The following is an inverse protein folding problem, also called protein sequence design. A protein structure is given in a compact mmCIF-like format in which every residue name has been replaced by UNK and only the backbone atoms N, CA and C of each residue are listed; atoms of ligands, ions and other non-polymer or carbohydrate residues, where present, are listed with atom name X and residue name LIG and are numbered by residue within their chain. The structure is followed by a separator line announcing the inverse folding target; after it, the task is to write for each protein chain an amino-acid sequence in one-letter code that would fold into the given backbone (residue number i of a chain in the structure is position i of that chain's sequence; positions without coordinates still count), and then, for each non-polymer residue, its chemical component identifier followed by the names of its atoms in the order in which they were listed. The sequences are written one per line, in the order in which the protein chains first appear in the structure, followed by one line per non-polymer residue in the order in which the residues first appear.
data_IF_903557355254
#
_entry.id   IF_903557355254
#
_cell.length_a   1.000
_cell.length_b   1.000
_cell.length_c   1.000
_cell.angle_alpha   90.00
_cell.angle_beta   90.00
_cell.angle_gamma   90.00
#
_symmetry.space_group_name_H-M   'P 1'
#
loop_
_entity.id
_entity.type
_entity.pdbx_description
1 polymer ?
#
# COMPACT_ATOMS: atom_id res chain seq x y z
N UNK A 1 -4.53 -90.80 -42.34
CA UNK A 1 -5.29 -89.89 -41.78
C UNK A 1 -5.21 -89.79 -40.03
N UNK A 2 -4.64 -88.83 -39.71
CA UNK A 2 -4.89 -88.12 -38.18
C UNK A 2 -4.47 -89.13 -36.90
N UNK A 3 -3.12 -88.82 -36.23
CA UNK A 3 -2.35 -88.46 -35.45
C UNK A 3 -1.65 -87.49 -34.89
N UNK A 4 -1.21 -86.73 -35.94
CA UNK A 4 -0.07 -85.49 -35.70
C UNK A 4 -1.68 -84.31 -35.17
N UNK A 5 -2.61 -84.36 -35.81
CA UNK A 5 -3.71 -82.86 -35.45
C UNK A 5 -4.00 -83.00 -34.18
N UNK A 6 -4.57 -84.47 -33.64
CA UNK A 6 -5.15 -84.47 -32.24
C UNK A 6 -3.98 -84.20 -30.94
N UNK A 7 -2.70 -83.82 -31.42
CA UNK A 7 -1.75 -83.67 -30.16
C UNK A 7 -1.55 -81.43 -30.20
N UNK A 8 -2.31 -81.35 -31.44
CA UNK A 8 -2.27 -80.13 -31.19
C UNK A 8 -3.41 -79.29 -30.69
N UNK A 9 -4.63 -79.46 -30.53
CA UNK A 9 -5.78 -79.30 -30.20
C UNK A 9 -5.92 -78.97 -28.72
N UNK A 10 -5.24 -79.90 -27.74
CA UNK A 10 -4.72 -79.67 -26.30
C UNK A 10 -4.03 -78.19 -25.94
N UNK A 11 -3.26 -78.23 -26.70
CA UNK A 11 -2.32 -77.14 -26.75
C UNK A 11 -2.89 -75.68 -27.40
N UNK A 12 -3.55 -75.46 -27.97
CA UNK A 12 -3.91 -74.58 -28.83
C UNK A 12 -5.58 -74.03 -27.69
N UNK A 13 -6.23 -75.03 -26.81
CA UNK A 13 -7.18 -75.03 -25.94
C UNK A 13 -6.52 -74.24 -24.53
N UNK A 14 -5.26 -75.02 -24.44
CA UNK A 14 -4.36 -74.33 -23.08
C UNK A 14 -3.73 -72.58 -23.68
N UNK A 15 -3.42 -72.80 -24.37
CA UNK A 15 -3.23 -70.93 -25.26
C UNK A 15 -4.41 -70.22 -24.97
N UNK A 16 -5.81 -70.93 -25.60
CA UNK A 16 -6.82 -69.72 -25.25
C UNK A 16 -7.20 -69.64 -23.96
N UNK A 17 -7.51 -70.53 -23.35
CA UNK A 17 -7.82 -70.14 -22.38
C UNK A 17 -6.92 -68.98 -21.57
N UNK A 18 -5.34 -69.42 -21.29
CA UNK A 18 -4.67 -67.88 -21.06
C UNK A 18 -5.43 -66.69 -21.88
N UNK A 19 -5.41 -66.53 -22.64
CA UNK A 19 -5.29 -65.51 -23.13
C UNK A 19 -7.07 -64.79 -22.32
N UNK A 20 -7.70 -65.88 -22.73
CA UNK A 20 -9.36 -65.46 -22.06
C UNK A 20 -9.00 -64.92 -20.50
N UNK A 21 -8.53 -65.84 -19.74
CA UNK A 21 -8.06 -65.47 -18.41
C UNK A 21 -7.68 -64.30 -18.34
N UNK A 22 -6.30 -63.52 -19.68
CA UNK A 22 -5.74 -62.44 -19.33
C UNK A 22 -6.78 -61.42 -20.42
N UNK A 23 -7.19 -61.75 -20.86
CA UNK A 23 -8.09 -60.26 -21.03
C UNK A 23 -9.29 -60.22 -19.88
N UNK A 24 -9.38 -61.20 -19.31
CA UNK A 24 -10.89 -60.96 -18.38
C UNK A 24 -10.02 -60.52 -17.02
N UNK A 25 -8.43 -60.40 -16.53
CA UNK A 25 -8.04 -59.84 -16.03
C UNK A 25 -8.01 -58.10 -16.38
N UNK A 26 -7.77 -57.70 -17.41
CA UNK A 26 -7.43 -56.67 -18.21
C UNK A 26 -8.81 -55.78 -18.21
N UNK A 27 -10.15 -56.13 -18.58
CA UNK A 27 -10.98 -55.88 -18.78
C UNK A 27 -11.45 -55.58 -16.62
N UNK A 28 -11.44 -56.18 -16.10
CA UNK A 28 -11.32 -55.97 -14.61
C UNK A 28 -10.51 -54.42 -14.71
N UNK A 29 -8.99 -54.34 -14.93
CA UNK A 29 -8.55 -53.70 -14.12
C UNK A 29 -8.62 -52.22 -15.11
N UNK A 30 -9.20 -52.30 -16.49
CA UNK A 30 -10.14 -51.26 -16.94
C UNK A 30 -11.36 -50.71 -16.28
N UNK A 31 -12.38 -51.36 -15.73
CA UNK A 31 -13.52 -51.24 -14.97
C UNK A 31 -12.99 -50.41 -14.13
N UNK A 32 -11.96 -50.66 -13.09
CA UNK A 32 -11.33 -49.96 -11.92
C UNK A 32 -10.57 -48.60 -12.54
N UNK A 33 -9.95 -48.50 -13.49
CA UNK A 33 -9.56 -46.91 -14.14
C UNK A 33 -10.99 -46.23 -14.37
N UNK A 34 -11.58 -46.55 -15.28
CA UNK A 34 -12.73 -45.97 -16.21
C UNK A 34 -13.63 -45.12 -14.13
N UNK A 35 -13.72 -46.43 -13.02
CA UNK A 35 -14.46 -45.68 -11.87
C UNK A 35 -13.44 -44.86 -11.42
N UNK A 36 -12.47 -44.70 -11.42
CA UNK A 36 -11.54 -44.20 -10.84
C UNK A 36 -11.87 -42.99 -11.51
N UNK A 37 -11.25 -42.60 -12.93
CA UNK A 37 -11.35 -41.21 -13.64
C UNK A 37 -13.06 -40.85 -13.90
N UNK A 38 -14.04 -41.90 -13.48
CA UNK A 38 -15.43 -40.94 -13.11
C UNK A 38 -15.55 -40.21 -11.68
N UNK A 39 -14.89 -41.10 -10.81
CA UNK A 39 -15.03 -40.08 -9.64
C UNK A 39 -14.04 -39.31 -9.44
N UNK A 40 -12.90 -38.80 -10.10
CA UNK A 40 -11.88 -37.70 -10.50
C UNK A 40 -13.03 -36.44 -11.24
N UNK A 41 -13.36 -37.01 -12.40
CA UNK A 41 -14.48 -35.99 -13.13
C UNK A 41 -15.15 -35.21 -12.09
N UNK A 42 -16.23 -35.65 -11.25
CA UNK A 42 -17.18 -35.85 -10.24
C UNK A 42 -16.40 -34.53 -9.39
N UNK A 43 -15.10 -34.88 -8.69
CA UNK A 43 -14.32 -34.04 -8.05
C UNK A 43 -14.41 -32.60 -8.45
N UNK A 44 -13.72 -32.51 -9.87
CA UNK A 44 -13.38 -31.53 -10.65
C UNK A 44 -14.51 -30.81 -10.84
N UNK A 45 -15.32 -31.23 -11.34
CA UNK A 45 -17.07 -30.47 -11.78
C UNK A 45 -17.59 -29.61 -9.96
N UNK A 46 -17.35 -30.66 -9.14
CA UNK A 46 -17.62 -29.61 -7.40
C UNK A 46 -16.48 -28.36 -7.36
N UNK A 47 -15.44 -28.71 -7.90
CA UNK A 47 -14.34 -27.87 -7.69
C UNK A 47 -14.77 -26.54 -8.54
N UNK A 48 -15.30 -26.61 -9.94
CA UNK A 48 -15.49 -25.46 -10.79
C UNK A 48 -16.76 -24.75 -10.37
N UNK A 49 -17.86 -25.71 -10.08
CA UNK A 49 -19.06 -25.02 -9.49
C UNK A 49 -18.99 -24.16 -8.11
N UNK A 50 -17.77 -24.96 -6.88
CA UNK A 50 -16.97 -23.87 -5.79
C UNK A 50 -17.15 -22.79 -6.18
N UNK A 51 -16.04 -22.73 -7.03
CA UNK A 51 -14.86 -21.46 -7.55
C UNK A 51 -15.79 -20.73 -8.42
N UNK A 52 -16.82 -20.86 -9.28
CA UNK A 52 -18.05 -19.97 -10.07
C UNK A 52 -18.50 -19.29 -8.67
N UNK A 53 -18.99 -20.25 -7.62
CA UNK A 53 -19.70 -19.36 -6.76
C UNK A 53 -18.71 -18.41 -5.96
N UNK A 54 -17.28 -18.29 -5.84
CA UNK A 54 -16.29 -17.40 -5.11
C UNK A 54 -16.46 -16.14 -5.91
N UNK A 55 -16.44 -16.44 -7.34
CA UNK A 55 -15.84 -15.84 -8.03
C UNK A 55 -16.89 -14.64 -8.39
N UNK A 56 -18.01 -15.03 -8.35
CA UNK A 56 -19.18 -13.91 -8.53
C UNK A 56 -19.79 -13.29 -7.31
N UNK A 57 -19.53 -13.87 -5.91
CA UNK A 57 -19.05 -13.13 -4.93
C UNK A 57 -18.00 -12.06 -4.60
N UNK A 58 -17.17 -12.59 -5.39
CA UNK A 58 -16.13 -11.45 -4.75
C UNK A 58 -16.46 -10.21 -6.28
N UNK A 59 -16.82 -10.54 -7.29
CA UNK A 59 -17.58 -9.57 -8.24
C UNK A 59 -18.34 -8.06 -7.89
N UNK A 60 -19.21 -9.32 -6.61
CA UNK A 60 -20.10 -8.54 -5.87
C UNK A 60 -19.49 -7.92 -4.52
N UNK A 61 -18.18 -7.98 -3.96
CA UNK A 61 -17.87 -7.54 -3.21
C UNK A 61 -17.14 -6.17 -3.47
N UNK A 62 -16.90 -6.42 -5.26
CA UNK A 62 -16.34 -5.39 -5.69
C UNK A 62 -17.14 -4.06 -6.28
N UNK A 63 -17.97 -4.55 -6.66
CA UNK A 63 -18.68 -3.76 -6.60
C UNK A 63 -19.98 -2.69 -5.74
N UNK A 64 -19.84 -3.35 -4.98
CA UNK A 64 -19.74 -2.27 -3.69
C UNK A 64 -18.50 -1.68 -2.47
N UNK A 65 -17.53 -2.43 -3.15
CA UNK A 65 -16.40 -1.64 -2.49
C UNK A 65 -16.11 -0.25 -3.80
N UNK A 66 -16.33 0.00 -5.18
CA UNK A 66 -16.36 1.11 -5.66
C UNK A 66 -17.02 2.00 -5.67
N UNK A 67 -17.87 2.29 -4.97
CA UNK A 67 -18.13 3.35 -3.99
C UNK A 67 -17.20 3.64 -3.49
N UNK A 68 -16.62 3.00 -1.76
CA UNK A 68 -15.83 3.49 -1.09
C UNK A 68 -14.72 3.79 -1.80
N UNK A 69 -14.19 3.48 -3.20
CA UNK A 69 -12.77 3.56 -3.44
C UNK A 69 -13.23 5.19 -4.43
N UNK A 70 -14.40 5.90 -4.94
CA UNK A 70 -14.19 6.82 -5.48
C UNK A 70 -14.64 7.92 -4.74
N UNK A 71 -15.12 7.68 -3.03
CA UNK A 71 -15.66 8.80 -2.36
C UNK A 71 -13.53 9.14 -1.50
N UNK A 72 -13.04 7.90 -1.40
CA UNK A 72 -11.40 8.26 -1.28
C UNK A 72 -10.86 8.91 -2.07
N UNK A 73 -11.38 8.95 -3.68
CA UNK A 73 -10.54 9.61 -4.34
C UNK A 73 -10.65 10.87 -4.05
N UNK A 74 -12.37 10.86 -4.25
CA UNK A 74 -12.56 12.62 -4.08
C UNK A 74 -12.12 13.52 -2.87
N UNK A 75 -11.88 13.09 -2.02
CA UNK A 75 -11.51 13.33 -0.46
C UNK A 75 -10.39 13.35 -0.16
N UNK A 76 -9.18 12.64 -1.17
CA UNK A 76 -7.94 12.84 -1.69
C UNK A 76 -7.23 14.11 -2.77
N UNK A 77 -8.29 14.23 -3.42
CA UNK A 77 -8.26 14.92 -4.65
C UNK A 77 -8.64 16.37 -3.66
N UNK A 78 -9.95 16.35 -2.89
CA UNK A 78 -10.04 18.10 -2.55
C UNK A 78 -9.28 18.06 -1.01
N UNK A 79 -8.65 17.54 -0.56
CA UNK A 79 -7.37 17.76 0.18
C UNK A 79 -6.44 18.30 -0.43
N UNK A 80 -6.00 17.61 -1.49
CA UNK A 80 -4.44 17.94 -2.41
C UNK A 80 -5.30 19.13 -2.87
N UNK A 81 -6.24 19.18 -3.29
CA UNK A 81 -6.54 20.87 -4.03
C UNK A 81 -6.49 22.03 -2.51
N UNK A 82 -7.03 21.73 -1.72
CA UNK A 82 -6.55 22.77 -0.39
C UNK A 82 -5.58 23.06 0.03
N UNK A 83 -4.77 21.56 0.00
CA UNK A 83 -3.30 21.77 -0.20
C UNK A 83 -2.04 22.33 -0.77
N UNK A 84 -2.87 22.42 -1.95
CA UNK A 84 -2.51 23.32 -2.96
C UNK A 84 -2.72 24.92 -3.41
N UNK A 85 -4.00 24.91 -2.72
CA UNK A 85 -4.27 26.43 -2.69
C UNK A 85 -3.59 26.89 -1.02
N UNK A 86 -3.76 26.27 0.08
CA UNK A 86 -2.95 26.87 0.82
C UNK A 86 -1.31 27.14 0.50
N UNK A 87 -0.94 26.32 -0.26
CA UNK A 87 0.53 26.44 -0.43
C UNK A 87 0.63 27.39 -1.82
N UNK A 88 -0.60 26.85 -2.59
CA UNK A 88 -0.13 28.55 -3.87
C UNK A 88 -0.14 29.62 -3.60
N UNK A 89 -1.23 30.21 -2.59
CA UNK A 89 -0.97 31.50 -2.26
C UNK A 89 0.44 31.66 -1.34
N UNK A 90 1.00 31.33 -1.23
CA UNK A 90 2.44 31.11 -0.63
C UNK A 90 3.87 31.06 -1.50
N UNK A 91 3.91 30.61 -2.85
CA UNK A 91 4.60 30.05 -3.27
C UNK A 91 5.14 31.07 -4.10
N UNK A 92 4.30 32.32 -4.56
CA UNK A 92 4.37 33.31 -5.52
C UNK A 92 5.35 34.14 -4.22
N UNK A 93 4.80 34.35 -2.95
CA UNK A 93 5.62 35.15 -2.08
C UNK A 93 7.04 34.79 -1.53
N UNK A 94 7.12 33.10 -1.55
CA UNK A 94 8.61 32.78 -0.83
C UNK A 94 9.08 32.34 -2.36
N UNK A 95 8.59 32.63 -3.81
CA UNK A 95 9.77 32.82 -4.79
C UNK A 95 10.20 33.60 -4.65
N UNK A 96 9.80 34.97 -4.40
CA UNK A 96 10.52 36.00 -3.66
C UNK A 96 11.56 36.13 -2.90
N UNK A 97 11.78 35.21 -2.27
CA UNK A 97 12.32 35.08 -0.68
C UNK A 97 13.45 33.94 -0.83
N UNK A 98 13.67 32.71 -2.08
CA UNK A 98 14.62 31.75 -2.30
C UNK A 98 15.74 32.35 -1.88
N UNK A 99 16.19 33.62 -2.01
CA UNK A 99 17.40 34.19 -1.82
C UNK A 99 17.91 34.53 -0.65
N UNK A 100 16.88 34.54 0.64
CA UNK A 100 17.42 35.15 1.81
C UNK A 100 17.00 33.91 2.80
N UNK A 101 18.32 33.54 3.51
CA UNK A 101 18.70 32.27 4.13
C UNK A 101 17.85 31.77 4.99
N UNK A 102 17.71 33.09 5.64
CA UNK A 102 16.69 33.11 6.93
C UNK A 102 15.47 32.60 6.49
N UNK A 103 15.12 32.98 5.38
CA UNK A 103 13.26 33.05 5.03
C UNK A 103 13.29 31.44 5.14
N UNK A 104 14.09 31.20 4.09
CA UNK A 104 14.50 29.41 3.69
C UNK A 104 14.92 28.60 4.74
N UNK A 105 15.67 29.09 5.82
CA UNK A 105 15.34 28.31 7.36
C UNK A 105 13.98 28.01 7.58
N UNK A 106 13.24 29.52 8.04
CA UNK A 106 12.19 28.85 9.23
C UNK A 106 11.14 28.73 7.72
N UNK A 107 11.25 28.88 6.58
CA UNK A 107 10.17 28.15 6.16
C UNK A 107 10.28 26.65 6.02
N UNK A 108 11.21 25.93 5.77
CA UNK A 108 11.86 24.67 6.23
C UNK A 108 11.99 24.17 7.38
N UNK A 109 11.68 24.62 8.34
CA UNK A 109 11.65 24.51 9.81
C UNK A 109 9.49 24.50 9.89
N UNK A 110 9.15 25.00 9.50
CA UNK A 110 7.40 25.01 8.82
C UNK A 110 6.91 23.68 8.10
N UNK A 111 7.91 23.75 6.92
CA UNK A 111 7.52 22.59 6.31
C UNK A 111 7.76 20.98 6.76
N UNK A 112 9.15 20.98 7.71
CA UNK A 112 9.20 19.94 8.56
C UNK A 112 8.09 19.55 9.38
N UNK A 113 7.84 20.77 10.33
CA UNK A 113 6.76 20.57 11.47
C UNK A 113 5.69 20.15 10.49
N UNK A 114 4.97 20.81 9.85
CA UNK A 114 4.05 20.28 8.77
C UNK A 114 4.01 18.90 8.22
N UNK A 115 4.49 18.45 7.41
CA UNK A 115 4.74 17.21 7.28
C UNK A 115 5.05 15.88 8.17
N UNK A 116 5.07 16.24 9.26
CA UNK A 116 5.07 15.63 10.47
C UNK A 116 4.11 15.68 11.23
N UNK A 117 2.85 16.48 11.17
CA UNK A 117 1.55 16.50 11.79
C UNK A 117 1.97 17.40 13.13
N UNK A 118 3.14 17.95 13.17
CA UNK A 118 3.47 18.68 14.81
C UNK A 118 3.49 20.19 15.13
N UNK A 119 3.13 20.51 13.41
CA UNK A 119 2.92 22.31 13.50
C UNK A 119 2.09 22.88 14.13
N UNK A 120 2.70 23.40 15.76
CA UNK A 120 1.74 24.48 16.58
C UNK A 120 0.85 24.99 16.22
N UNK A 121 -0.15 25.81 16.62
CA UNK A 121 -0.81 26.99 16.59
C UNK A 121 0.27 28.46 17.11
N UNK A 122 0.99 27.84 17.69
CA UNK A 122 1.87 29.23 18.44
C UNK A 122 3.38 29.00 17.08
N UNK A 123 3.95 28.13 16.83
CA UNK A 123 4.43 28.37 15.69
C UNK A 123 3.79 29.31 14.38
N UNK A 124 2.84 28.83 14.04
CA UNK A 124 1.88 29.11 13.04
C UNK A 124 1.71 30.64 12.97
N UNK A 125 1.65 31.26 14.48
CA UNK A 125 1.19 32.41 14.49
C UNK A 125 2.36 33.20 14.43
N UNK A 126 3.49 32.73 14.86
CA UNK A 126 5.37 33.65 14.77
C UNK A 126 4.99 33.50 13.15
N UNK A 127 5.77 32.58 12.99
CA UNK A 127 5.51 32.50 10.74
C UNK A 127 4.51 33.38 10.45
N UNK A 128 3.29 33.72 10.73
CA UNK A 128 1.96 34.91 9.96
C UNK A 128 2.76 35.69 10.48
N UNK A 129 3.39 36.22 11.86
CA UNK A 129 3.54 37.14 12.15
C UNK A 129 5.01 38.08 11.30
N UNK A 130 6.30 36.93 11.15
CA UNK A 130 7.21 37.14 10.40
C UNK A 130 6.99 37.59 8.78
N UNK A 131 5.76 36.61 8.40
CA UNK A 131 5.28 36.91 6.74
C UNK A 131 5.11 38.21 6.53
N UNK A 132 4.13 38.32 7.78
CA UNK A 132 3.32 40.11 7.84
C UNK A 132 4.73 41.30 7.50
N UNK A 133 5.79 40.80 7.95
CA UNK A 133 6.81 41.71 8.27
C UNK A 133 7.63 41.85 6.74
N UNK A 134 8.19 40.45 6.54
CA UNK A 134 8.58 39.81 5.39
C UNK A 134 7.80 40.55 4.26
N UNK A 135 6.48 40.89 4.09
CA UNK A 135 6.13 41.34 2.68
C UNK A 135 6.03 42.92 2.88
N UNK A 136 6.42 43.40 4.00
CA UNK A 136 6.83 45.18 4.16
C UNK A 136 7.82 45.08 2.98
N UNK A 137 8.52 44.67 2.27
CA UNK A 137 9.87 44.97 2.01
C UNK A 137 9.49 44.27 0.19
N UNK A 138 9.89 45.23 -0.56
CA UNK A 138 9.71 45.25 -1.84
C UNK A 138 10.34 44.38 -2.60
N UNK A 139 11.71 43.97 -2.03
CA UNK A 139 12.97 43.26 -3.21
C UNK A 139 13.21 42.39 -1.60
N UNK A 140 13.71 40.71 -2.49
CA UNK A 140 14.80 39.97 -1.63
C UNK A 140 15.84 40.70 -1.14
N UNK A 141 16.74 41.54 -2.00
CA UNK A 141 17.75 42.34 -1.50
C UNK A 141 17.58 43.05 -0.32
N UNK A 142 16.20 44.11 -0.33
CA UNK A 142 15.95 45.07 0.41
C UNK A 142 15.26 44.28 2.14
N UNK A 143 14.70 42.50 2.14
CA UNK A 143 14.58 41.91 3.30
C UNK A 143 15.98 41.40 3.85
N UNK A 144 17.02 40.45 3.08
CA UNK A 144 18.12 40.25 3.23
C UNK A 144 18.89 41.59 4.01
N UNK A 145 18.96 42.38 3.37
CA UNK A 145 19.58 43.54 4.22
C UNK A 145 18.77 43.84 5.60
N UNK A 146 18.00 43.84 5.78
CA UNK A 146 17.39 43.99 6.95
C UNK A 146 16.76 42.99 7.91
N UNK A 147 17.37 42.07 7.55
CA UNK A 147 17.91 40.71 8.78
C UNK A 147 18.81 41.03 9.32
N UNK A 148 20.11 41.99 8.95
CA UNK A 148 21.26 42.54 9.14
C UNK A 148 21.11 43.88 10.37
N UNK A 149 19.92 44.38 10.17
CA UNK A 149 19.62 45.87 10.70
C UNK A 149 18.31 45.66 11.73
N UNK A 150 17.56 45.37 11.39
CA UNK A 150 15.65 44.84 11.80
C UNK A 150 15.80 44.07 12.91
N UNK A 151 16.10 44.38 13.93
CA UNK A 151 15.53 43.74 15.43
C UNK A 151 14.68 43.03 15.73
N UNK A 152 13.39 43.66 15.14
CA UNK A 152 12.36 43.21 15.06
C UNK A 152 11.81 41.44 14.38
N UNK A 153 12.94 41.47 12.58
CA UNK A 153 12.83 40.28 11.83
C UNK A 153 13.93 39.53 12.87
N UNK A 154 14.75 39.60 13.23
CA UNK A 154 15.73 38.85 14.24
C UNK A 154 15.28 38.51 15.24
N UNK A 155 14.10 38.82 16.16
CA UNK A 155 13.73 38.45 17.08
C UNK A 155 12.57 37.86 16.65
N UNK A 156 12.10 37.75 15.85
CA UNK A 156 10.74 36.74 15.48
C UNK A 156 11.49 35.45 14.90
N UNK A 157 13.01 35.52 14.21
CA UNK A 157 13.91 34.27 13.72
C UNK A 157 13.77 33.34 14.97
N UNK A 158 14.68 34.21 15.72
CA UNK A 158 14.95 33.63 17.02
C UNK A 158 13.85 32.87 18.19
N UNK A 159 13.10 33.41 18.19
CA UNK A 159 11.28 32.93 18.45
C UNK A 159 10.76 31.72 17.94
N UNK A 160 10.89 32.06 16.60
CA UNK A 160 10.70 31.02 15.57
C UNK A 160 11.88 29.56 15.58
N UNK A 161 13.11 30.13 15.85
CA UNK A 161 13.99 28.86 16.42
C UNK A 161 13.64 27.92 17.85
N UNK A 162 13.45 29.00 18.54
CA UNK A 162 13.26 28.14 19.84
C UNK A 162 12.27 27.66 20.37
N UNK A 163 10.85 27.98 19.53
CA UNK A 163 9.75 27.23 18.94
C UNK A 163 10.04 26.00 18.42
N UNK A 164 10.49 26.18 17.30
CA UNK A 164 11.18 24.94 16.62
C UNK A 164 11.99 24.05 17.55
N UNK A 165 12.91 24.02 18.23
CA UNK A 165 13.70 23.57 19.14
C UNK A 165 12.50 22.97 20.27
N UNK A 166 11.85 23.47 20.79
CA UNK A 166 11.03 23.36 22.01
C UNK A 166 10.03 22.20 21.60
N UNK A 167 9.90 22.08 20.41
CA UNK A 167 8.59 21.11 19.64
C UNK A 167 9.37 19.69 19.26
N UNK A 168 10.94 20.42 18.65
CA UNK A 168 12.25 18.69 18.65
C UNK A 168 12.10 18.38 19.75
N UNK A 169 12.41 18.85 21.32
CA UNK A 169 12.73 18.43 22.09
C UNK A 169 11.65 18.03 23.04
N UNK A 170 10.16 17.94 23.01
CA UNK A 170 9.51 17.55 23.54
C UNK A 170 8.72 16.08 23.03
N UNK A 171 9.34 16.19 21.64
CA UNK A 171 9.22 15.21 21.15
C UNK A 171 10.41 13.71 21.47
N UNK A 172 11.27 14.11 21.61
CA UNK A 172 12.73 13.06 22.22
C UNK A 172 12.24 12.98 23.11
N UNK A 173 11.30 13.09 24.51
CA UNK A 173 11.39 13.19 25.92
C UNK A 173 10.04 11.83 25.32
N UNK A 174 8.82 11.98 24.74
CA UNK A 174 7.75 11.22 24.71
C UNK A 174 8.11 9.93 24.02
N UNK A 175 9.54 9.22 23.53
CA UNK A 175 10.07 8.21 22.70
C UNK A 175 10.94 7.36 23.49
N UNK A 176 11.09 7.33 25.40
CA UNK A 176 11.72 7.57 25.98
C UNK A 176 10.48 6.67 27.54
N UNK A 177 9.45 6.16 27.18
CA UNK A 177 8.79 5.38 28.25
C UNK A 177 8.89 4.47 27.93
N UNK A 178 9.69 3.18 28.27
CA UNK A 178 9.48 2.44 28.46
C UNK A 178 8.17 1.83 29.34
N UNK A 179 7.03 1.31 28.72
CA UNK A 179 6.16 0.44 29.69
C UNK A 179 6.57 -0.40 30.63
N UNK A 180 6.42 -0.52 31.86
CA UNK A 180 6.94 -1.51 32.30
C UNK A 180 6.08 -2.66 32.20
N UNK A 181 6.75 -3.42 31.71
CA UNK A 181 5.93 -5.03 31.67
C UNK A 181 5.30 -6.04 33.48
N UNK A 182 4.38 -5.42 33.12
CA UNK A 182 3.85 -6.67 34.08
C UNK A 182 3.38 -8.32 33.80
N UNK A 183 4.19 -8.16 34.96
CA UNK A 183 3.87 -10.07 34.86
C UNK A 183 4.11 -9.98 36.72
N UNK A 184 3.68 -10.60 37.47
CA UNK A 184 3.31 -12.14 36.95
C UNK A 184 1.81 -12.37 36.74
#
# INVERSE_FOLDING_TARGET
MDARNESELPNELAKMRGEIEKLETEKLLQGDEIRALKAEARSYQNELISLHGRVQSLEEQALQDTPATNIGKEVRLRYLERHRQRMGKNIETMKNWKDVPEMVEVTSFRASLQSEGRLTRDFQVLFERLLGVAKTFSSSTDLKAAFGDNKNLQQLQDELQDCYDKIVAANLRGRQDPSPQHNP
#
